data_IF_317466720992
#
_entry.id   IF_317466720992
#
_cell.length_a   1.000
_cell.length_b   1.000
_cell.length_c   1.000
_cell.angle_alpha   90.00
_cell.angle_beta   90.00
_cell.angle_gamma   90.00
#
_symmetry.space_group_name_H-M   'P 1'
#
loop_
_entity.id
_entity.type
_entity.pdbx_description
1 polymer ?
#
# COMPACT_ATOMS: atom_id res chain seq x y z
N UNK A 1 -33.69 26.69 13.46
CA UNK A 1 -33.53 26.05 12.52
C UNK A 1 -32.38 26.46 11.66
N UNK A 2 -31.11 26.35 12.81
CA UNK A 2 -29.53 26.28 12.11
C UNK A 2 -28.86 25.50 12.91
N UNK A 3 -28.92 24.02 12.41
CA UNK A 3 -27.85 22.60 12.89
C UNK A 3 -27.61 21.58 12.09
N UNK A 4 -27.63 21.84 10.84
CA UNK A 4 -26.60 21.06 9.94
C UNK A 4 -25.11 21.37 8.83
N UNK A 5 -24.92 22.44 8.96
CA UNK A 5 -23.85 23.02 9.23
C UNK A 5 -22.38 22.74 10.11
N UNK A 6 -22.82 22.22 11.29
CA UNK A 6 -21.70 22.20 12.35
C UNK A 6 -21.15 20.71 12.45
N UNK A 7 -22.15 19.78 12.07
CA UNK A 7 -21.64 18.20 12.05
C UNK A 7 -20.98 17.75 10.64
N UNK A 8 -20.86 18.46 9.58
CA UNK A 8 -20.06 18.56 8.40
C UNK A 8 -18.77 18.92 8.11
N UNK A 9 -18.90 20.11 9.11
CA UNK A 9 -17.32 21.00 9.49
C UNK A 9 -16.49 20.47 10.08
N UNK A 10 -17.26 19.50 11.68
CA UNK A 10 -16.35 18.55 12.47
C UNK A 10 -16.27 17.04 11.72
N UNK A 11 -16.50 16.72 10.89
CA UNK A 11 -16.25 15.53 9.84
C UNK A 11 -15.32 15.93 9.11
N UNK A 12 -14.92 17.14 8.50
CA UNK A 12 -14.14 17.37 7.55
C UNK A 12 -12.69 17.82 8.93
N UNK A 13 -12.85 18.04 9.44
CA UNK A 13 -12.07 18.92 10.53
C UNK A 13 -11.31 17.61 11.16
N UNK A 14 -12.05 16.33 11.37
CA UNK A 14 -11.37 15.19 11.88
C UNK A 14 -10.44 14.84 10.92
N UNK A 15 -11.05 14.88 9.27
CA UNK A 15 -10.36 13.62 8.54
C UNK A 15 -8.73 14.15 7.89
N UNK A 16 -8.99 15.44 8.05
CA UNK A 16 -7.82 16.42 7.91
C UNK A 16 -6.68 16.39 8.79
N UNK A 17 -6.98 15.95 10.01
CA UNK A 17 -6.12 15.82 11.37
C UNK A 17 -5.58 14.29 11.53
N UNK A 18 -6.64 13.18 11.10
CA UNK A 18 -6.36 11.80 10.87
C UNK A 18 -4.98 12.10 9.61
N UNK A 19 -5.41 12.72 8.33
CA UNK A 19 -3.91 12.69 7.25
C UNK A 19 -2.77 13.60 7.53
N UNK A 20 -2.90 14.33 8.28
CA UNK A 20 -1.69 14.98 9.00
C UNK A 20 -1.27 14.62 9.75
N UNK A 21 -1.49 13.45 10.40
CA UNK A 21 -0.96 12.12 11.61
C UNK A 21 -0.42 11.01 10.64
N UNK A 22 -0.74 10.63 9.69
CA UNK A 22 -0.59 9.82 8.83
C UNK A 22 0.84 10.39 8.47
N UNK A 23 0.62 11.57 7.75
CA UNK A 23 2.03 12.32 6.66
C UNK A 23 2.92 12.55 7.57
N UNK A 24 2.84 12.87 8.77
CA UNK A 24 3.58 12.90 9.82
C UNK A 24 4.67 11.31 10.08
N UNK A 25 3.95 10.21 10.28
CA UNK A 25 4.27 9.13 10.79
C UNK A 25 4.98 8.73 9.45
N UNK A 26 4.42 9.12 7.97
CA UNK A 26 5.21 8.61 7.08
C UNK A 26 6.39 9.14 6.80
N UNK A 27 5.88 10.56 7.24
CA UNK A 27 7.73 11.40 6.65
C UNK A 27 8.46 11.28 7.32
N UNK A 28 8.89 10.22 8.64
CA UNK A 28 9.91 9.82 9.01
C UNK A 28 10.59 8.35 7.95
N UNK A 29 10.06 8.05 6.59
CA UNK A 29 10.44 6.84 5.92
C UNK A 29 10.76 7.80 5.09
N UNK A 30 11.94 6.81 4.10
CA UNK A 30 12.35 7.24 2.37
C UNK A 30 11.29 6.91 1.48
N UNK A 31 10.24 5.74 1.50
CA UNK A 31 9.75 5.51 0.85
C UNK A 31 8.21 4.84 1.42
N UNK A 32 7.32 5.17 1.03
CA UNK A 32 5.95 4.23 1.48
C UNK A 32 4.96 4.00 0.66
N UNK A 33 4.11 2.75 0.09
CA UNK A 33 3.22 2.51 0.17
C UNK A 33 1.75 2.53 0.81
N UNK A 34 0.49 3.21 0.35
CA UNK A 34 -0.40 3.52 0.18
C UNK A 34 -1.51 2.36 0.04
N UNK A 35 -2.30 2.18 0.56
CA UNK A 35 -3.45 1.28 -0.19
C UNK A 35 -5.17 1.94 0.15
N UNK A 36 -5.88 1.63 -0.48
CA UNK A 36 -7.06 2.57 -0.52
C UNK A 36 -6.82 4.09 -0.50
N UNK A 37 -5.81 4.23 -0.89
CA UNK A 37 -6.19 5.88 -0.72
C UNK A 37 -7.12 6.57 -1.74
N UNK A 38 -7.72 7.66 -1.62
CA UNK A 38 -8.82 8.26 -2.10
C UNK A 38 -7.99 9.30 -3.08
N UNK A 39 -7.97 9.23 -4.16
CA UNK A 39 -7.30 10.26 -5.64
C UNK A 39 -7.95 11.77 -5.55
N UNK A 40 -9.41 11.70 -4.85
CA UNK A 40 -10.27 12.81 -4.95
C UNK A 40 -11.45 12.90 -5.25
N UNK A 41 -11.96 11.50 -4.74
CA UNK A 41 -13.52 11.50 -4.90
C UNK A 41 -14.57 12.64 -3.57
N UNK A 42 -15.74 12.97 -3.79
CA UNK A 42 -16.68 13.34 -2.97
C UNK A 42 -16.15 12.73 -1.95
N UNK A 43 -16.09 11.40 -1.49
CA UNK A 43 -15.68 11.34 -0.33
C UNK A 43 -14.27 11.99 0.81
N UNK A 44 -13.42 12.05 -0.03
CA UNK A 44 -12.41 12.84 0.12
C UNK A 44 -12.67 14.15 0.16
N UNK A 45 -13.91 14.94 -0.46
CA UNK A 45 -14.02 16.17 -0.69
C UNK A 45 -13.24 16.79 -1.92
N UNK A 46 -13.08 15.83 -2.86
CA UNK A 46 -11.75 16.31 -4.00
C UNK A 46 -10.60 16.03 -3.94
N UNK A 47 -10.08 16.12 -2.78
CA UNK A 47 -8.49 16.32 -2.18
C UNK A 47 -8.00 14.66 -2.78
N UNK A 48 -6.85 15.03 -3.41
CA UNK A 48 -6.24 13.66 -3.32
C UNK A 48 -5.58 12.95 -2.36
N UNK A 49 -5.42 12.34 -1.48
CA UNK A 49 -4.96 11.62 -0.58
C UNK A 49 -3.69 11.78 -0.55
N UNK A 50 -2.76 10.89 -1.29
CA UNK A 50 -1.90 10.52 -2.15
C UNK A 50 -0.73 11.90 -2.06
N UNK A 51 -1.21 13.20 -2.72
CA UNK A 51 -0.71 13.49 -3.18
C UNK A 51 -0.19 15.01 -1.57
N UNK A 52 -2.17 15.05 -0.87
CA UNK A 52 -1.49 16.04 0.13
C UNK A 52 -1.09 15.14 1.46
N UNK A 53 -0.72 13.44 1.56
CA UNK A 53 0.58 12.94 1.88
C UNK A 53 1.79 13.46 1.92
N UNK A 54 2.55 13.28 0.42
CA UNK A 54 3.30 13.83 -0.07
C UNK A 54 3.94 14.83 0.05
N UNK A 55 2.45 15.76 0.01
CA UNK A 55 3.25 17.75 0.57
C UNK A 55 3.37 17.39 2.09
N UNK A 56 2.55 17.37 2.79
CA UNK A 56 2.54 17.39 4.21
C UNK A 56 4.20 16.27 4.80
N UNK A 57 4.33 15.41 4.82
CA UNK A 57 4.91 14.06 4.21
C UNK A 57 6.51 14.73 3.82
N UNK A 58 6.86 15.58 3.52
CA UNK A 58 7.79 16.22 2.41
C UNK A 58 8.49 15.19 1.68
N UNK A 59 7.89 14.64 0.78
CA UNK A 59 8.24 13.81 -0.10
C UNK A 59 8.33 14.24 -1.47
N UNK A 60 9.02 14.30 -2.29
CA UNK A 60 9.50 15.13 -3.36
C UNK A 60 8.69 14.24 -4.44
N UNK A 61 8.33 12.79 -4.41
CA UNK A 61 8.03 12.33 -5.41
C UNK A 61 6.64 11.21 -4.95
N UNK A 62 5.76 11.30 -5.74
CA UNK A 62 4.52 10.36 -5.70
C UNK A 62 3.63 9.97 -7.22
N UNK A 63 3.43 8.69 -6.57
CA UNK A 63 2.81 8.34 -7.72
C UNK A 63 1.55 7.50 -7.39
N UNK A 64 -0.19 7.32 -7.97
CA UNK A 64 -0.87 6.39 -7.93
C UNK A 64 -1.99 5.75 -8.53
N UNK A 65 -2.11 4.80 -8.62
CA UNK A 65 -2.95 4.22 -9.52
C UNK A 65 -4.47 3.65 -9.15
N UNK A 66 -5.10 4.54 -10.03
CA UNK A 66 -6.80 4.12 -9.71
C UNK A 66 -7.21 2.89 -9.74
N UNK A 67 -7.48 2.26 -8.71
CA UNK A 67 -7.58 0.81 -8.65
C UNK A 67 -9.08 0.59 -8.97
N UNK A 68 -10.19 1.73 -8.49
CA UNK A 68 -11.93 1.28 -8.48
C UNK A 68 -12.58 2.88 -8.59
N UNK A 69 -13.22 2.74 -9.40
CA UNK A 69 -14.59 4.20 -9.25
C UNK A 69 -15.56 3.56 -9.26
N UNK A 70 -16.11 3.94 -8.24
CA UNK A 70 -17.56 3.71 -7.33
C UNK A 70 -18.46 4.79 -7.90
N UNK A 71 -19.08 5.10 -9.23
CA UNK A 71 -19.72 6.08 -9.97
C UNK A 71 -19.22 7.79 -9.32
N UNK A 72 -18.23 7.77 -9.10
CA UNK A 72 -17.44 9.34 -8.92
C UNK A 72 -17.64 9.71 -7.24
N UNK A 73 -18.43 8.85 -6.68
CA UNK A 73 -18.80 9.14 -5.18
C UNK A 73 -17.77 8.49 -4.32
N UNK A 74 -16.87 7.22 -4.93
CA UNK A 74 -16.02 6.89 -3.93
C UNK A 74 -14.70 6.62 -5.11
N UNK A 75 -13.78 6.57 -4.99
CA UNK A 75 -12.52 6.10 -5.86
C UNK A 75 -11.39 5.01 -4.22
N UNK A 76 -10.85 4.57 -4.89
CA UNK A 76 -9.29 3.38 -3.99
C UNK A 76 -8.46 3.52 -5.02
N UNK A 77 -7.17 3.82 -4.42
CA UNK A 77 -6.12 3.78 -5.73
C UNK A 77 -4.73 2.93 -4.37
N UNK A 78 -4.06 2.44 -5.07
CA UNK A 78 -2.88 2.01 -4.25
C UNK A 78 -1.79 3.44 -4.73
N UNK A 79 -1.23 4.14 -3.80
CA UNK A 79 -0.09 5.42 -3.89
C UNK A 79 1.30 4.48 -3.52
N UNK A 80 2.80 5.65 -3.62
CA UNK A 80 3.38 5.26 -3.81
C UNK A 80 4.19 6.93 -3.17
N UNK A 81 4.86 6.71 -1.89
CA UNK A 81 5.31 8.23 -1.69
C UNK A 81 6.66 8.04 -1.92
N UNK A 82 7.48 8.50 -2.07
CA UNK A 82 9.42 9.11 -1.84
C UNK A 82 10.20 10.19 -2.07
N UNK A 83 11.14 10.48 -0.93
CA UNK A 83 12.09 11.19 -1.49
C UNK A 83 13.20 10.90 -2.39
N UNK A 84 13.14 9.88 -2.83
CA UNK A 84 14.40 9.01 -3.89
C UNK A 84 13.54 9.37 -5.09
N UNK A 85 14.09 9.95 -6.37
CA UNK A 85 13.98 10.06 -7.12
C UNK A 85 13.50 8.58 -8.31
N UNK A 86 12.23 7.71 -8.42
CA UNK A 86 11.95 6.68 -9.43
C UNK A 86 12.41 6.71 -11.24
N UNK A 87 13.52 6.39 -10.97
CA UNK A 87 13.64 6.46 -13.11
C UNK A 87 12.44 5.74 -13.40
N UNK A 88 11.87 5.00 -12.94
CA UNK A 88 10.70 3.91 -13.64
C UNK A 88 9.68 4.01 -12.51
N UNK A 89 8.27 4.34 -12.89
CA UNK A 89 6.72 3.84 -12.01
C UNK A 89 6.06 3.19 -13.43
N UNK A 90 5.36 1.75 -12.69
CA UNK A 90 5.18 1.22 -13.80
C UNK A 90 3.14 0.77 -12.85
N UNK A 91 2.35 1.05 -13.57
CA UNK A 91 1.16 0.46 -13.04
C UNK A 91 0.42 -0.79 -13.74
N UNK A 92 0.08 -1.65 -13.31
CA UNK A 92 -0.33 -2.71 -13.62
C UNK A 92 -1.58 -2.82 -12.91
N UNK A 93 -2.56 -3.60 -13.74
CA UNK A 93 -3.81 -4.20 -13.07
C UNK A 93 -4.08 -5.49 -12.74
N UNK A 94 -4.31 -5.87 -11.75
CA UNK A 94 -3.81 -7.13 -11.37
C UNK A 94 -5.33 -8.36 -11.69
N UNK A 95 -5.28 -9.49 -12.64
CA UNK A 95 -6.24 -10.42 -12.75
C UNK A 95 -6.91 -10.59 -11.40
N UNK A 96 -8.54 -11.10 -11.62
CA UNK A 96 -9.63 -11.63 -10.74
C UNK A 96 -11.06 -11.04 -11.47
N UNK A 97 -11.73 -11.91 -10.78
CA UNK A 97 -13.14 -11.41 -11.15
C UNK A 97 -13.93 -9.83 -10.74
N UNK A 98 -13.44 -10.14 -9.78
CA UNK A 98 -13.95 -8.52 -9.23
C UNK A 98 -12.47 -7.61 -9.69
N UNK A 99 -12.71 -6.66 -10.74
CA UNK A 99 -11.97 -5.46 -11.20
C UNK A 99 -11.61 -4.17 -10.01
N UNK A 100 -11.01 -3.73 -10.26
CA UNK A 100 -10.25 -2.57 -9.47
C UNK A 100 -9.12 -2.73 -8.68
N UNK A 101 -8.22 -3.79 -9.02
CA UNK A 101 -6.92 -4.42 -8.04
C UNK A 101 -5.88 -4.30 -8.72
N UNK A 102 -4.99 -3.38 -8.43
CA UNK A 102 -3.60 -3.05 -9.10
C UNK A 102 -2.37 -3.42 -8.11
N UNK A 103 -1.31 -3.41 -9.17
CA UNK A 103 0.08 -3.42 -8.56
C UNK A 103 0.67 -1.92 -8.85
N UNK A 104 1.62 -1.00 -8.11
CA UNK A 104 2.51 -0.24 -8.58
C UNK A 104 3.40 -0.31 -8.34
N UNK A 105 4.31 -0.07 -9.24
CA UNK A 105 6.26 -1.00 -8.89
C UNK A 105 6.95 0.68 -9.32
N UNK A 106 7.47 0.98 -8.36
CA UNK A 106 8.49 1.76 -8.95
C UNK A 106 10.42 1.13 -9.15
N UNK A 107 10.99 1.56 -9.41
CA UNK A 107 12.11 1.23 -10.06
C UNK A 107 13.73 2.69 -9.37
N UNK A 108 14.16 2.46 -8.61
CA UNK A 108 14.91 3.63 -8.12
C UNK A 108 16.67 3.09 -8.43
N UNK A 109 17.35 3.93 -9.05
CA UNK A 109 18.44 3.72 -9.39
C UNK A 109 18.62 2.90 -10.95
N UNK A 110 19.99 2.66 -10.48
CA UNK A 110 20.42 2.08 -12.60
C UNK A 110 20.80 0.35 -12.47
N UNK A 111 21.39 -0.51 -13.53
CA UNK A 111 22.10 -1.40 -13.57
C UNK A 111 21.58 -2.46 -12.52
N UNK A 112 22.37 -3.38 -12.40
CA UNK A 112 21.65 -4.53 -11.23
C UNK A 112 21.51 -4.14 -10.22
N UNK A 113 22.18 -2.69 -9.26
CA UNK A 113 22.12 -2.26 -7.77
C UNK A 113 20.64 -1.75 -8.19
N UNK A 114 19.55 -1.47 -9.36
CA UNK A 114 18.50 -1.00 -9.02
C UNK A 114 17.64 -1.79 -8.68
N UNK A 115 17.00 -0.87 -7.47
CA UNK A 115 15.51 -1.71 -6.45
C UNK A 115 14.50 -0.92 -6.85
N UNK A 116 13.66 -2.52 -6.73
CA UNK A 116 12.29 -2.54 -7.13
C UNK A 116 11.52 -2.62 -5.93
N UNK A 117 10.54 -1.57 -5.71
CA UNK A 117 9.24 -1.36 -5.28
C UNK A 117 8.10 -1.39 -5.54
N UNK A 118 7.28 -2.40 -5.39
CA UNK A 118 6.04 -3.06 -5.60
C UNK A 118 5.20 -2.72 -4.38
N UNK A 119 3.75 -2.01 -4.67
CA UNK A 119 2.60 -1.82 -3.73
C UNK A 119 1.78 -2.59 -4.42
N UNK A 120 1.05 -3.48 -3.93
CA UNK A 120 -0.24 -4.13 -3.76
C UNK A 120 -1.13 -4.37 -3.00
N UNK A 121 -2.42 -4.11 -3.42
CA UNK A 121 -3.89 -4.49 -2.47
C UNK A 121 -4.43 -5.65 -3.48
N UNK A 122 -4.32 -6.88 -2.84
CA UNK A 122 -4.97 -8.26 -2.76
C UNK A 122 -6.65 -8.40 -2.90
N UNK A 123 -6.97 -9.03 -3.62
CA UNK A 123 -8.35 -9.41 -3.58
C UNK A 123 -8.52 -10.12 -1.63
N UNK A 124 -9.92 -10.42 -1.77
CA UNK A 124 -10.20 -11.01 -0.45
C UNK A 124 -10.58 -12.53 -0.76
N UNK A 125 -10.91 -13.25 -1.93
CA UNK A 125 -11.29 -14.48 -2.49
C UNK A 125 -9.77 -14.84 -2.57
N UNK A 126 -8.92 -16.08 -1.90
CA UNK A 126 -8.26 -16.82 -2.31
C UNK A 126 -8.14 -17.22 -4.02
N UNK A 127 -8.52 -17.59 -4.62
CA UNK A 127 -8.53 -17.83 -5.98
C UNK A 127 -8.23 -16.74 -7.26
N UNK A 128 -8.93 -15.29 -6.42
CA UNK A 128 -8.41 -14.30 -7.07
C UNK A 128 -7.14 -14.17 -6.64
N UNK A 129 -6.71 -13.78 -5.49
CA UNK A 129 -5.32 -13.61 -4.99
C UNK A 129 -4.22 -14.71 -5.41
N UNK A 130 -4.84 -15.87 -5.38
CA UNK A 130 -3.75 -16.85 -6.56
C UNK A 130 -3.18 -15.93 -7.96
N UNK A 131 -4.12 -16.09 -8.51
CA UNK A 131 -3.88 -15.38 -10.11
C UNK A 131 -3.05 -13.86 -10.29
N UNK A 132 -3.36 -13.40 -8.61
CA UNK A 132 -2.98 -11.99 -8.66
C UNK A 132 -1.40 -11.98 -8.15
N UNK A 133 -1.59 -13.04 -7.25
CA UNK A 133 -0.04 -13.22 -6.77
C UNK A 133 1.50 -14.11 -8.11
N UNK A 134 0.62 -14.99 -8.60
CA UNK A 134 0.86 -15.20 -10.07
C UNK A 134 1.51 -14.46 -10.66
N UNK A 135 0.50 -13.40 -11.02
CA UNK A 135 0.70 -12.28 -11.97
C UNK A 135 2.09 -11.22 -11.34
N UNK A 136 1.82 -11.24 -10.13
CA UNK A 136 3.12 -10.14 -9.74
C UNK A 136 4.17 -11.04 -9.26
N UNK A 137 4.48 -12.49 -9.19
CA UNK A 137 5.40 -13.33 -9.71
C UNK A 137 6.00 -13.11 -10.61
N UNK A 138 5.13 -13.07 -11.87
CA UNK A 138 5.87 -12.69 -13.30
C UNK A 138 6.41 -11.92 -13.49
N UNK A 139 5.57 -10.22 -13.06
CA UNK A 139 6.40 -8.83 -12.94
C UNK A 139 7.84 -8.97 -12.09
N UNK A 140 7.82 -9.46 -10.87
CA UNK A 140 9.18 -8.89 -10.06
C UNK A 140 10.15 -10.20 -10.49
N UNK A 141 9.76 -11.49 -10.83
CA UNK A 141 10.68 -12.52 -11.73
C UNK A 141 11.89 -12.60 -10.54
N UNK A 142 13.22 -12.66 -11.33
CA UNK A 142 14.15 -12.42 -10.52
C UNK A 142 14.98 -11.42 -10.28
N UNK A 143 14.23 -10.62 -9.84
CA UNK A 143 14.80 -8.97 -9.72
C UNK A 143 16.02 -9.28 -8.27
N UNK A 144 17.03 -8.85 -8.32
CA UNK A 144 17.80 -9.25 -7.05
C UNK A 144 17.55 -8.35 -5.85
N UNK A 145 16.99 -7.20 -6.03
CA UNK A 145 16.80 -6.01 -5.13
C UNK A 145 15.23 -5.45 -5.70
N UNK A 146 14.36 -6.71 -4.99
CA UNK A 146 13.36 -6.23 -4.64
C UNK A 146 12.51 -6.02 -3.53
N UNK A 147 11.22 -5.54 -3.29
CA UNK A 147 10.25 -5.24 -1.77
C UNK A 147 9.24 -5.15 -2.67
N UNK A 148 8.32 -5.82 -1.99
CA UNK A 148 6.60 -5.88 -2.11
C UNK A 148 5.67 -6.28 -0.98
N UNK A 149 5.34 -4.70 -0.82
CA UNK A 149 4.39 -4.26 0.02
C UNK A 149 2.68 -4.14 0.19
N UNK A 150 1.86 -4.37 1.11
CA UNK A 150 0.80 -4.00 0.99
C UNK A 150 -0.20 -4.64 1.76
N UNK A 151 -1.32 -4.64 1.36
CA UNK A 151 -2.54 -5.78 2.30
C UNK A 151 -2.68 -6.45 1.01
N UNK A 152 -2.19 -7.72 1.83
CA UNK A 152 -2.15 -9.33 0.69
C UNK A 152 -3.48 -9.71 1.00
N UNK A 153 -4.33 -9.33 2.17
CA UNK A 153 -5.78 -10.41 2.86
C UNK A 153 -5.36 -12.03 2.99
N UNK A 154 -4.30 -11.71 3.32
CA UNK A 154 -3.71 -13.46 4.19
C UNK A 154 -2.48 -13.39 4.57
N UNK A 155 -2.64 -14.36 5.46
CA UNK A 155 -1.32 -14.28 6.27
C UNK A 155 -0.87 -15.57 5.37
N UNK A 156 0.88 -14.77 5.63
CA UNK A 156 1.95 -15.61 4.92
C UNK A 156 2.36 -16.78 4.84
N UNK A 157 1.63 -17.80 5.54
CA UNK A 157 1.51 -19.23 5.33
C UNK A 157 0.85 -19.74 4.57
N UNK A 158 -0.09 -18.87 3.55
CA UNK A 158 -1.14 -19.84 2.94
C UNK A 158 -0.86 -20.13 1.56
N UNK A 159 -1.26 -21.17 1.19
CA UNK A 159 -0.64 -21.70 -0.41
C UNK A 159 -0.56 -20.98 -1.15
N UNK A 160 -1.03 -20.07 -1.70
CA UNK A 160 -0.81 -18.77 -2.85
C UNK A 160 0.18 -17.94 -2.29
N UNK A 161 0.79 -17.91 -1.18
CA UNK A 161 1.98 -17.17 -0.79
C UNK A 161 2.95 -18.21 -0.99
N UNK A 162 2.97 -18.94 -0.77
CA UNK A 162 4.16 -20.44 -1.38
C UNK A 162 4.41 -20.28 -2.39
N UNK A 163 3.23 -20.16 -3.40
CA UNK A 163 3.73 -19.59 -4.99
C UNK A 163 4.62 -18.59 -5.45
N UNK A 164 4.44 -17.59 -4.41
CA UNK A 164 5.55 -16.06 -4.60
C UNK A 164 6.47 -16.58 -4.44
N UNK A 165 6.84 -17.26 -3.06
CA UNK A 165 8.18 -17.86 -2.22
C UNK A 165 8.97 -18.08 -3.52
N UNK A 166 8.09 -19.47 -3.86
CA UNK A 166 9.27 -20.04 -5.04
C UNK A 166 9.16 -19.41 -6.83
N UNK A 167 8.22 -18.79 -6.76
CA UNK A 167 8.50 -18.27 -8.80
C UNK A 167 9.34 -17.00 -8.44
N UNK A 168 9.46 -16.38 -7.34
CA UNK A 168 10.67 -15.11 -7.08
C UNK A 168 11.42 -15.55 -6.23
N UNK A 169 12.24 -14.51 -5.67
CA UNK A 169 13.43 -14.22 -4.37
C UNK A 169 13.05 -13.86 -3.15
N UNK A 170 11.78 -13.35 -3.72
CA UNK A 170 10.98 -12.71 -1.85
C UNK A 170 11.14 -13.72 -1.31
N UNK A 171 11.23 -13.22 0.09
CA UNK A 171 11.87 -13.79 1.03
C UNK A 171 10.30 -14.12 2.17
N UNK A 172 9.95 -15.43 2.79
CA UNK A 172 8.77 -15.11 3.76
C UNK A 172 9.20 -14.15 4.68
N UNK A 173 8.23 -13.60 5.47
CA UNK A 173 8.65 -12.99 6.25
C UNK A 173 9.20 -13.37 7.98
N UNK A 174 10.42 -12.59 8.68
CA UNK A 174 10.67 -13.39 9.70
C UNK A 174 9.83 -13.13 10.39
N UNK A 175 9.60 -12.02 11.18
CA UNK A 175 8.30 -11.71 11.87
C UNK A 175 6.74 -11.94 11.34
N UNK A 176 5.97 -12.27 12.48
CA UNK A 176 4.76 -12.29 11.30
C UNK A 176 3.68 -11.21 12.16
N UNK A 177 3.73 -9.77 12.15
CA UNK A 177 2.91 -8.86 12.75
C UNK A 177 2.14 -8.50 12.35
N UNK A 178 1.30 -8.90 13.70
CA UNK A 178 -0.46 -8.64 13.69
C UNK A 178 -0.69 -7.24 13.05
N UNK A 179 -1.67 -6.90 11.90
CA UNK A 179 -1.95 -5.63 11.58
C UNK A 179 -3.78 -5.34 11.64
N UNK A 180 -4.05 -6.29 11.55
CA UNK A 180 -5.86 -6.46 11.26
C UNK A 180 -6.51 -7.33 12.39
N UNK A 181 -7.37 -6.46 13.16
CA UNK A 181 -8.12 -5.23 12.57
C UNK A 181 -7.31 -4.28 13.99
N UNK A 182 -7.12 -3.11 13.44
CA UNK A 182 -6.35 -2.39 14.29
C UNK A 182 -6.49 -2.03 15.81
N UNK A 183 -7.72 -2.77 16.05
CA UNK A 183 -8.16 -2.00 18.15
C UNK A 183 -8.07 -3.66 18.42
N UNK A 184 -7.51 -4.61 18.03
CA UNK A 184 -7.11 -5.60 18.48
C UNK A 184 -6.92 -6.49 17.37
N UNK A 185 -5.50 -6.24 17.21
CA UNK A 185 -4.41 -7.28 16.07
C UNK A 185 -4.44 -8.92 16.21
N UNK A 186 -4.86 -9.32 15.05
CA UNK A 186 -4.76 -10.77 15.13
C UNK A 186 -4.99 -11.44 14.32
N UNK A 187 -4.23 -10.87 13.33
CA UNK A 187 -4.08 -11.15 11.53
C UNK A 187 -3.22 -10.18 11.20
N UNK A 188 -1.79 -11.28 10.61
CA UNK A 188 -0.65 -10.47 9.40
C UNK A 188 -1.14 -10.78 8.36
N UNK A 189 -2.08 -10.12 7.87
CA UNK A 189 -2.79 -9.86 6.30
C UNK A 189 -1.42 -8.56 5.52
N UNK A 190 -1.09 -7.51 5.84
CA UNK A 190 -0.33 -6.56 5.48
C UNK A 190 1.07 -6.96 5.83
N UNK A 191 2.04 -7.26 4.52
CA UNK A 191 3.33 -7.67 4.14
C UNK A 191 4.23 -6.32 3.78
N UNK A 192 5.88 -6.63 4.28
CA UNK A 192 6.85 -6.05 3.46
C UNK A 192 7.36 -7.44 3.48
N UNK A 193 7.49 -7.67 1.87
CA UNK A 193 8.25 -8.90 1.82
C UNK A 193 9.61 -8.43 0.64
N UNK A 194 10.80 -8.90 1.36
CA UNK A 194 11.81 -8.51 0.96
C UNK A 194 13.03 -9.58 -0.29
N UNK A 195 13.82 -9.51 -0.72
CA UNK A 195 15.09 -10.59 -1.41
C UNK A 195 15.79 -10.42 -0.56
N UNK A 196 16.77 -11.67 -0.70
CA UNK A 196 17.99 -11.72 0.41
C UNK A 196 18.97 -10.53 0.07
N UNK A 197 19.14 -9.93 -0.57
CA UNK A 197 19.96 -8.99 -1.03
C UNK A 197 19.95 -7.77 -0.07
N UNK A 198 18.48 -7.83 0.53
CA UNK A 198 18.28 -6.60 1.16
C UNK A 198 18.11 -7.58 2.89
N UNK A 199 18.20 -6.73 4.08
CA UNK A 199 17.86 -6.79 4.76
C UNK A 199 17.27 -5.75 6.18
N UNK A 200 15.82 -6.41 6.49
CA UNK A 200 14.86 -6.05 7.44
C UNK A 200 15.57 -5.96 8.75
N UNK A 201 16.15 -4.86 8.69
CA UNK A 201 16.44 -4.44 10.49
C UNK A 201 15.18 -4.61 11.52
N UNK A 202 14.30 -4.18 11.22
CA UNK A 202 13.30 -4.06 12.44
C UNK A 202 11.98 -4.29 11.36
N UNK A 203 10.58 -4.63 11.94
CA UNK A 203 9.70 -4.63 11.32
C UNK A 203 8.60 -4.67 12.53
N UNK A 204 7.74 -3.62 12.80
CA UNK A 204 6.81 -2.68 14.07
C UNK A 204 5.73 -2.42 13.23
N UNK A 205 4.34 -2.97 13.95
CA UNK A 205 3.39 -2.14 13.53
C UNK A 205 3.03 -0.58 14.25
N UNK A 206 2.68 0.29 13.66
CA UNK A 206 2.35 1.15 13.58
C UNK A 206 1.00 2.02 13.94
N UNK A 207 1.11 2.35 15.23
CA UNK A 207 -0.27 3.05 15.74
C UNK A 207 -1.22 3.40 14.70
N UNK A 208 -2.66 2.81 14.52
CA UNK A 208 -3.44 3.14 14.03
C UNK A 208 -4.11 4.64 13.71
N UNK A 209 -3.76 5.82 12.61
CA UNK A 209 -4.42 6.59 12.64
C UNK A 209 -5.97 6.66 11.59
N UNK A 210 -6.60 6.47 12.24
CA UNK A 210 -8.00 6.43 11.76
C UNK A 210 -8.11 5.05 10.54
N UNK A 211 -7.39 4.02 10.44
CA UNK A 211 -7.65 3.07 10.26
C UNK A 211 -7.85 1.93 10.70
N UNK A 212 -8.24 0.78 9.82
CA UNK A 212 -9.07 -0.55 10.79
C UNK A 212 -7.43 -1.29 9.96
N UNK A 213 -6.61 -0.88 9.86
CA UNK A 213 -5.45 -1.74 9.85
C UNK A 213 -4.27 -0.93 10.06
N UNK A 214 -3.01 -1.47 10.97
CA UNK A 214 -2.23 -1.10 11.33
C UNK A 214 -1.14 -0.98 10.19
N UNK A 215 -0.07 0.39 9.80
CA UNK A 215 0.66 0.60 9.30
C UNK A 215 1.90 -0.26 9.79
N UNK A 216 2.52 -1.03 9.49
CA UNK A 216 4.25 -1.54 8.79
C UNK A 216 5.10 -0.53 8.51
N UNK A 217 6.34 -0.94 9.63
CA UNK A 217 7.20 0.10 9.47
C UNK A 217 8.64 -0.79 9.54
#
# INVERSE_FOLDING_TARGET
>A
QVSSSRSSFRSAGNKRGALDTIAELAGRHDIVGLQESDPGSLRSGFTNQTHYLAQRGGFAYWSHQPNRRMGGVASSANGLLSKLEPKRVEEHSLPGRVKGRGVLIGTFGNGDDALTVAVAHLSLGSGSRKSQIDFIAELLGDHPHAVLMGDFNCDPDQPEMQGLYRNTRLQPPADCVPTFPSWRPQRAIDHVLVTPALAIATMQAMPAAHSDHLALS
#
